data_IF_436413073593
#
_entry.id   IF_436413073593
#
_cell.length_a   1.000
_cell.length_b   1.000
_cell.length_c   1.000
_cell.angle_alpha   90.00
_cell.angle_beta   90.00
_cell.angle_gamma   90.00
#
_symmetry.space_group_name_H-M   'P 1'
#
loop_
_entity.id
_entity.type
_entity.pdbx_description
1 polymer ?
#
# COMPACT_ATOMS: atom_id res chain seq x y z
N UNK A 1 0.76 18.74 -15.98
CA UNK A 1 1.70 18.52 -14.98
C UNK A 1 2.24 16.95 -14.12
N UNK A 2 2.47 16.67 -15.25
CA UNK A 2 2.05 14.63 -14.76
C UNK A 2 3.50 14.53 -14.39
N UNK A 3 4.39 14.74 -14.94
CA UNK A 3 6.33 14.51 -14.81
C UNK A 3 6.52 14.12 -13.00
N UNK A 4 6.06 14.96 -12.33
CA UNK A 4 6.82 15.19 -10.89
C UNK A 4 6.26 14.46 -9.45
N UNK A 5 5.05 13.53 -9.72
CA UNK A 5 4.59 13.02 -8.46
C UNK A 5 5.28 10.98 -9.16
N UNK A 6 5.71 10.99 -10.10
CA UNK A 6 6.04 9.63 -10.28
C UNK A 6 7.30 9.31 -9.52
N UNK A 7 8.25 9.64 -9.14
CA UNK A 7 9.19 9.49 -8.56
C UNK A 7 9.61 9.57 -7.38
N UNK A 8 8.20 10.39 -6.48
CA UNK A 8 7.72 9.99 -5.05
C UNK A 8 7.44 8.72 -4.80
N UNK A 9 6.44 8.24 -5.20
CA UNK A 9 6.32 7.03 -5.08
C UNK A 9 6.77 5.34 -5.48
N UNK A 10 8.26 5.78 -5.55
CA UNK A 10 8.59 4.37 -6.02
C UNK A 10 8.93 3.58 -5.43
N UNK A 11 9.36 3.74 -4.09
CA UNK A 11 9.35 2.43 -3.07
C UNK A 11 8.27 1.61 -2.89
N UNK A 12 7.17 2.32 -2.48
CA UNK A 12 6.04 1.37 -2.25
C UNK A 12 5.58 0.89 -4.22
N UNK A 13 5.46 1.15 -4.76
CA UNK A 13 5.68 0.90 -5.98
C UNK A 13 6.82 -0.23 -6.28
N UNK A 14 7.59 -0.24 -5.87
CA UNK A 14 8.38 -1.43 -6.10
C UNK A 14 8.78 -2.21 -5.01
N UNK A 15 8.15 -2.21 -3.98
CA UNK A 15 7.66 -2.89 -2.94
C UNK A 15 5.97 -4.13 -3.50
N UNK A 16 5.19 -3.67 -3.97
CA UNK A 16 4.22 -4.19 -4.47
C UNK A 16 4.74 -4.90 -5.93
N UNK A 17 5.35 -4.22 -6.67
CA UNK A 17 6.09 -4.80 -8.16
C UNK A 17 6.73 -6.11 -7.78
N UNK A 18 6.66 -6.33 -6.59
CA UNK A 18 7.78 -7.70 -6.18
C UNK A 18 6.91 -8.41 -5.82
N UNK A 19 5.32 -8.51 -5.66
CA UNK A 19 3.75 -9.25 -5.44
C UNK A 19 3.68 -10.29 -6.66
N UNK A 20 4.29 -10.26 -7.93
CA UNK A 20 4.36 -10.71 -8.85
C UNK A 20 4.06 -9.94 -10.18
N UNK A 21 3.27 -10.40 -11.33
CA UNK A 21 2.60 -10.09 -12.63
C UNK A 21 1.39 -9.73 -12.42
N UNK A 22 0.48 -9.94 -11.43
CA UNK A 22 -0.82 -9.88 -11.61
C UNK A 22 -0.97 -8.40 -10.36
N UNK A 23 0.27 -8.02 -9.91
CA UNK A 23 -0.03 -6.79 -8.82
C UNK A 23 0.66 -5.50 -9.82
N UNK A 24 1.46 -6.01 -10.80
CA UNK A 24 2.13 -5.18 -11.80
C UNK A 24 0.87 -4.78 -12.76
N UNK A 25 -0.16 -5.58 -13.03
CA UNK A 25 -1.14 -5.15 -13.73
C UNK A 25 -2.47 -4.60 -12.78
N UNK A 26 -2.72 -4.40 -11.70
CA UNK A 26 -3.32 -4.00 -10.76
C UNK A 26 -3.10 -2.62 -10.22
N UNK A 27 -1.85 -2.44 -9.87
CA UNK A 27 -1.57 -0.79 -9.74
C UNK A 27 -1.41 0.21 -10.54
N UNK A 28 -1.46 -0.21 -11.70
CA UNK A 28 -1.35 1.02 -12.82
C UNK A 28 -2.93 1.42 -12.97
N UNK A 29 -4.34 0.02 -13.07
CA UNK A 29 -5.80 0.21 -13.23
C UNK A 29 -5.95 1.44 -11.85
N UNK A 30 -5.11 0.62 -10.43
CA UNK A 30 -6.01 1.93 -9.41
C UNK A 30 -5.18 3.19 -9.13
N UNK A 31 -3.90 3.48 -9.75
CA UNK A 31 -3.75 4.50 -10.29
C UNK A 31 -4.30 5.06 -10.86
N UNK A 32 -5.43 4.77 -12.06
CA UNK A 32 -5.96 5.38 -13.22
C UNK A 32 -7.46 5.16 -12.67
N UNK A 33 -7.59 4.96 -11.69
CA UNK A 33 -8.99 4.63 -11.09
C UNK A 33 -9.88 3.83 -11.23
N UNK A 34 -9.23 2.53 -11.86
CA UNK A 34 -10.04 1.83 -12.43
C UNK A 34 -10.04 0.60 -11.41
N UNK A 35 -9.77 0.47 -10.45
CA UNK A 35 -9.36 -0.09 -9.17
C UNK A 35 -9.64 0.10 -8.24
N UNK A 36 -10.17 -0.08 -6.95
CA UNK A 36 -9.79 0.35 -5.13
C UNK A 36 -8.61 -0.76 -4.57
N UNK A 37 -7.38 0.01 -4.32
CA UNK A 37 -6.53 -1.10 -4.01
C UNK A 37 -7.12 -0.71 -1.95
N UNK A 38 -7.98 -2.00 -1.11
CA UNK A 38 -7.59 -1.85 0.37
C UNK A 38 -5.82 -2.09 1.21
N UNK A 39 -5.71 -1.39 1.98
CA UNK A 39 -4.42 -1.52 2.64
C UNK A 39 -4.58 -1.72 4.01
N UNK A 40 -4.63 -3.05 4.49
CA UNK A 40 -5.12 -2.92 6.08
C UNK A 40 -3.83 -2.27 6.66
N UNK A 41 -4.31 -1.77 7.93
CA UNK A 41 -3.29 -1.05 8.98
C UNK A 41 -2.33 -2.27 9.41
N UNK A 42 -2.76 -3.21 9.31
CA UNK A 42 -1.85 -4.71 9.96
C UNK A 42 -0.75 -4.55 8.93
N UNK A 43 -1.29 -4.33 7.20
CA UNK A 43 0.01 -4.31 6.67
C UNK A 43 0.81 -3.25 6.46
N UNK A 44 0.48 -2.20 7.00
CA UNK A 44 1.30 -0.88 7.41
C UNK A 44 2.14 -0.95 7.99
N UNK A 45 1.74 -1.73 9.38
CA UNK A 45 2.69 -1.86 10.58
C UNK A 45 4.16 -3.16 10.46
N UNK A 46 3.27 -3.60 9.37
CA UNK A 46 4.73 -4.65 9.00
C UNK A 46 5.47 -4.26 8.21
N UNK A 47 5.18 -3.09 7.48
CA UNK A 47 5.90 -2.37 6.16
C UNK A 47 6.97 -1.67 7.45
N UNK A 48 6.41 -1.12 8.37
CA UNK A 48 6.56 -0.32 9.31
C UNK A 48 8.45 -1.23 9.94
N UNK A 49 7.73 -2.23 10.70
CA UNK A 49 8.96 -2.89 10.87
C UNK A 49 9.97 -3.71 10.42
N UNK A 50 9.57 -4.10 9.09
CA UNK A 50 10.32 -4.02 7.99
C UNK A 50 11.33 -2.91 7.63
N UNK A 51 10.78 -2.01 7.46
CA UNK A 51 11.97 -0.91 7.22
C UNK A 51 12.36 -1.09 8.09
N UNK A 52 12.00 -0.50 10.01
CA UNK A 52 13.06 -0.42 11.19
C UNK A 52 14.81 -1.29 11.11
N UNK A 53 13.79 -2.59 10.47
CA UNK A 53 14.94 -3.62 10.89
C UNK A 53 15.89 -3.35 10.03
N UNK A 54 15.87 -2.63 8.54
CA UNK A 54 16.58 -2.02 7.40
C UNK A 54 16.33 -3.07 6.58
N UNK A 55 15.35 -3.98 6.42
CA UNK A 55 15.64 -4.67 5.99
C UNK A 55 14.58 -4.34 3.99
N UNK A 56 14.01 -3.47 4.20
CA UNK A 56 13.81 -2.95 3.25
C UNK A 56 14.31 -0.65 3.12
N UNK A 57 14.02 -0.21 1.73
CA UNK A 57 14.42 1.04 2.24
C UNK A 57 12.91 1.64 1.96
N UNK A 58 12.13 2.56 2.85
CA UNK A 58 10.76 2.79 2.38
C UNK A 58 10.62 4.08 3.62
N UNK A 59 10.48 5.10 3.07
CA UNK A 59 10.01 6.72 3.77
C UNK A 59 8.72 6.43 4.07
N UNK A 60 8.32 6.10 5.63
CA UNK A 60 6.81 5.56 5.63
C UNK A 60 5.66 6.40 5.89
N UNK A 61 7.10 7.99 5.97
CA UNK A 61 5.68 9.70 5.79
C UNK A 61 5.40 9.70 4.16
N UNK A 62 6.30 9.04 3.41
CA UNK A 62 5.87 9.29 1.90
C UNK A 62 5.02 8.62 1.52
N UNK A 63 5.36 6.96 2.15
CA UNK A 63 3.86 6.04 1.97
C UNK A 63 2.54 6.46 2.89
N UNK A 64 2.55 6.85 3.94
CA UNK A 64 1.36 7.17 4.47
C UNK A 64 0.86 8.45 3.52
N UNK A 65 1.27 9.56 3.37
CA UNK A 65 1.10 10.18 2.51
C UNK A 65 0.65 10.15 1.23
N UNK A 66 1.18 9.31 0.50
CA UNK A 66 0.38 9.01 -0.85
C UNK A 66 -0.58 7.86 -0.47
N UNK A 67 -1.05 7.17 0.52
CA UNK A 67 -2.16 6.62 0.76
C UNK A 67 -3.09 7.47 1.04
N UNK A 68 -2.98 8.34 2.15
CA UNK A 68 -3.76 9.47 2.60
C UNK A 68 -4.30 10.29 1.35
N UNK A 69 -3.90 10.51 0.71
CA UNK A 69 -3.66 11.52 -0.72
C UNK A 69 -3.91 10.76 -1.81
N UNK A 70 -5.03 9.85 -1.94
CA UNK A 70 -5.13 8.50 -2.86
C UNK A 70 -6.61 8.77 -3.07
N UNK A 71 -7.24 8.44 -4.13
CA UNK A 71 -8.68 8.14 -4.30
C UNK A 71 -9.07 6.74 -3.88
N UNK A 72 -8.29 6.09 -4.47
CA UNK A 72 -8.26 4.65 -5.12
C UNK A 72 -7.19 3.84 -4.29
N UNK A 73 -6.43 4.40 -2.93
CA UNK A 73 -5.68 3.42 -2.49
C UNK A 73 -6.43 3.75 -0.88
N UNK A 74 -7.70 2.67 -0.16
CA UNK A 74 -7.92 2.95 1.27
C UNK A 74 -7.38 2.23 2.11
N UNK A 75 -7.00 3.09 3.37
CA UNK A 75 -6.74 2.61 4.17
C UNK A 75 -7.69 1.54 5.13
N UNK A 76 -7.96 0.13 5.37
CA UNK A 76 -9.04 -0.24 5.57
C UNK A 76 -8.32 -0.04 7.12
N UNK A 77 -8.98 0.33 8.07
CA UNK A 77 -9.26 0.13 9.57
C UNK A 77 -9.12 -1.38 10.03
N UNK A 78 -8.60 -1.68 11.57
CA UNK A 78 -8.83 -3.26 11.96
C UNK A 78 -9.85 -3.08 13.34
N UNK A 79 -10.74 -3.40 12.91
CA UNK A 79 -11.66 -3.47 14.41
C UNK A 79 -11.79 -5.25 14.81
N UNK A 80 -12.12 -5.36 16.16
CA UNK A 80 -12.60 -6.63 16.43
C UNK A 80 -13.31 -7.13 16.02
N UNK A 81 -14.55 -6.95 15.01
CA UNK A 81 -15.01 -7.63 14.25
C UNK A 81 -14.60 -8.16 12.87
N UNK A 82 -13.38 -7.72 12.18
CA UNK A 82 -12.83 -7.80 11.25
C UNK A 82 -11.83 -8.91 11.17
N UNK A 83 -10.99 -9.08 12.99
CA UNK A 83 -10.86 -10.19 13.83
C UNK A 83 -11.47 -11.60 14.02
N UNK A 84 -12.48 -11.25 14.44
CA UNK A 84 -13.66 -12.52 14.66
C UNK A 84 -13.94 -13.07 13.16
N UNK A 85 -14.00 -12.39 12.72
CA UNK A 85 -14.81 -12.84 11.23
C UNK A 85 -13.63 -13.27 10.47
N UNK A 86 -12.00 -13.33 10.50
CA UNK A 86 -10.90 -13.83 10.14
C UNK A 86 -11.11 -15.09 10.65
N UNK A 87 -11.54 -15.54 12.23
CA UNK A 87 -11.07 -16.52 12.89
C UNK A 87 -11.80 -17.79 13.07
N UNK A 88 -13.11 -17.52 12.04
CA UNK A 88 -13.81 -18.64 11.72
C UNK A 88 -13.98 -19.01 10.36
N UNK A 89 -13.03 -18.58 9.92
CA UNK A 89 -12.41 -19.29 8.04
C UNK A 89 -11.82 -21.01 9.07
#
# INVERSE_FOLDING_TARGET
MAGYGAKKYAALRNLILRLGQQARRILPQADRGKDTIFISAISLMEILYLSQAKRITIDLLEMTTFITNSTNYILAPVDAHMVLSAATI
#
